data_IF_858736085363
#
_entry.id   IF_858736085363
#
_cell.length_a   1.000
_cell.length_b   1.000
_cell.length_c   1.000
_cell.angle_alpha   90.00
_cell.angle_beta   90.00
_cell.angle_gamma   90.00
#
_symmetry.space_group_name_H-M   'P 1'
#
loop_
_entity.id
_entity.type
_entity.pdbx_description
1 polymer ?
#
# COMPACT_ATOMS: atom_id res chain seq x y z
N UNK A 1 1.21 -13.57 12.33
CA UNK A 1 2.22 -13.80 12.94
C UNK A 1 2.60 -12.72 14.68
N UNK A 2 2.29 -11.29 14.20
CA UNK A 2 2.76 -10.42 15.05
C UNK A 2 1.57 -10.90 16.37
N UNK A 3 -0.26 -10.94 16.06
CA UNK A 3 -1.00 -11.13 16.77
C UNK A 3 -0.64 -12.28 18.18
N UNK A 4 -0.08 -13.04 17.06
CA UNK A 4 0.27 -14.36 18.04
C UNK A 4 1.40 -14.06 19.22
N UNK A 5 2.17 -13.68 18.73
CA UNK A 5 3.36 -13.33 19.58
C UNK A 5 3.08 -12.42 20.94
N UNK A 6 2.17 -11.17 20.04
CA UNK A 6 1.13 -10.65 21.29
C UNK A 6 0.79 -11.42 22.53
N UNK A 7 -0.22 -12.86 22.18
CA UNK A 7 -0.62 -13.39 22.98
C UNK A 7 0.00 -14.32 23.53
N UNK A 8 1.17 -14.65 23.52
CA UNK A 8 2.25 -15.46 24.23
C UNK A 8 2.82 -14.37 25.33
N UNK A 9 2.75 -13.14 24.96
CA UNK A 9 3.62 -12.25 25.93
C UNK A 9 2.31 -12.08 27.17
N UNK A 10 1.07 -12.12 26.89
CA UNK A 10 0.44 -12.22 27.90
C UNK A 10 0.34 -13.45 28.55
N UNK A 11 0.96 -14.82 28.53
CA UNK A 11 1.28 -15.74 29.27
C UNK A 11 2.05 -15.96 30.42
N UNK A 12 1.72 -16.22 31.41
CA UNK A 12 2.26 -15.77 32.49
C UNK A 12 3.80 -16.67 32.62
N UNK A 13 5.14 -16.07 33.16
CA UNK A 13 5.91 -16.89 33.09
C UNK A 13 6.87 -16.72 31.63
N UNK A 14 6.65 -16.06 30.34
CA UNK A 14 6.58 -15.96 29.25
C UNK A 14 7.66 -14.47 29.36
N UNK A 15 9.19 -15.30 29.10
CA UNK A 15 10.04 -14.10 28.66
C UNK A 15 10.37 -13.67 27.27
N UNK A 16 10.75 -12.72 26.52
CA UNK A 16 11.06 -12.26 25.35
C UNK A 16 11.73 -13.17 24.32
N UNK A 17 12.94 -13.46 24.79
CA UNK A 17 13.42 -14.21 24.36
C UNK A 17 13.02 -15.84 24.11
N UNK A 18 11.63 -16.47 24.94
CA UNK A 18 11.26 -17.61 24.81
C UNK A 18 10.66 -17.67 23.74
N UNK A 19 9.80 -16.57 23.31
CA UNK A 19 8.58 -15.84 22.49
C UNK A 19 9.48 -15.96 21.25
N UNK A 20 10.69 -15.35 20.91
CA UNK A 20 11.32 -15.44 19.99
C UNK A 20 11.85 -16.43 19.64
N UNK A 21 12.53 -17.62 20.70
CA UNK A 21 12.78 -18.73 20.21
C UNK A 21 11.40 -19.52 19.50
N UNK A 22 9.98 -19.37 20.09
CA UNK A 22 9.23 -20.01 19.88
C UNK A 22 8.68 -19.54 18.21
N UNK A 23 8.62 -17.75 17.91
CA UNK A 23 8.70 -18.11 16.79
C UNK A 23 9.61 -18.36 15.88
N UNK A 24 10.63 -18.30 16.19
CA UNK A 24 12.10 -18.90 15.02
C UNK A 24 11.98 -20.30 14.61
N UNK A 25 11.55 -20.91 15.81
CA UNK A 25 11.22 -22.30 15.44
C UNK A 25 9.66 -22.73 14.38
N UNK A 26 9.25 -21.45 14.49
CA UNK A 26 7.71 -21.58 13.31
C UNK A 26 7.85 -20.99 11.78
N UNK A 27 8.58 -19.93 11.83
CA UNK A 27 9.15 -19.64 10.49
C UNK A 27 10.02 -20.75 9.44
N UNK A 28 9.29 -20.41 7.99
CA UNK A 28 9.74 -21.59 7.16
C UNK A 28 9.81 -20.73 5.65
N UNK A 29 10.52 -21.43 4.71
CA UNK A 29 10.73 -20.97 3.44
C UNK A 29 11.95 -20.23 3.33
N UNK A 30 11.66 -18.91 2.72
CA UNK A 30 12.84 -17.65 2.82
C UNK A 30 13.08 -16.99 4.00
N UNK A 31 11.97 -17.21 4.88
CA UNK A 31 12.30 -16.73 6.08
C UNK A 31 13.45 -17.26 7.40
N UNK A 32 13.05 -18.94 7.46
CA UNK A 32 14.14 -19.90 7.64
C UNK A 32 15.55 -19.48 7.06
N UNK A 33 15.36 -19.47 5.42
CA UNK A 33 16.71 -19.93 5.27
C UNK A 33 17.45 -18.43 5.48
N UNK A 34 16.79 -17.38 5.49
CA UNK A 34 17.21 -16.06 5.97
C UNK A 34 18.04 -15.97 7.32
N UNK A 35 16.98 -16.55 8.30
CA UNK A 35 17.43 -16.94 9.88
C UNK A 35 18.53 -17.69 9.35
N UNK A 36 19.03 -18.78 9.02
CA UNK A 36 19.82 -19.95 9.11
C UNK A 36 21.54 -18.94 8.54
N UNK A 37 21.14 -18.38 7.95
CA UNK A 37 22.12 -17.41 7.08
C UNK A 37 22.86 -16.21 7.88
N UNK A 38 21.82 -15.59 8.66
CA UNK A 38 21.81 -14.36 9.95
C UNK A 38 23.52 -14.56 10.60
N UNK A 39 23.77 -15.32 10.72
CA UNK A 39 25.05 -15.75 11.58
C UNK A 39 24.66 -15.21 13.18
N UNK A 40 25.67 -16.63 13.38
CA UNK A 40 25.23 -16.62 15.31
C UNK A 40 25.48 -15.25 16.09
N UNK A 41 26.00 -14.63 15.33
CA UNK A 41 25.89 -12.96 16.30
C UNK A 41 25.12 -11.95 16.23
N UNK A 42 24.26 -12.46 14.96
CA UNK A 42 22.87 -11.15 14.72
C UNK A 42 21.65 -12.23 15.00
N UNK A 43 21.80 -13.36 15.25
CA UNK A 43 20.73 -14.58 16.11
C UNK A 43 21.02 -14.47 17.27
N UNK A 44 22.17 -14.01 18.03
CA UNK A 44 21.75 -13.63 19.41
C UNK A 44 21.39 -12.09 19.87
N UNK A 45 22.13 -11.31 18.92
CA UNK A 45 21.41 -9.96 18.70
C UNK A 45 19.56 -9.86 18.69
N UNK A 46 19.30 -10.28 17.89
CA UNK A 46 18.05 -10.52 17.31
C UNK A 46 17.00 -11.14 18.43
N UNK A 47 17.98 -12.17 19.28
CA UNK A 47 17.50 -13.18 20.19
C UNK A 47 16.83 -12.44 21.40
N UNK A 48 17.58 -11.36 21.63
CA UNK A 48 17.98 -10.37 23.27
C UNK A 48 17.27 -9.04 23.02
N UNK A 49 16.65 -8.85 21.67
CA UNK A 49 15.52 -7.65 21.42
C UNK A 49 14.83 -7.60 22.90
N UNK A 50 14.46 -6.08 23.32
CA UNK A 50 13.26 -5.96 24.84
C UNK A 50 12.66 -6.02 24.69
N UNK A 51 12.09 -5.67 22.95
CA UNK A 51 10.28 -5.65 22.46
C UNK A 51 10.34 -6.14 21.05
N UNK A 52 9.15 -6.73 21.02
CA UNK A 52 8.31 -7.16 19.37
C UNK A 52 8.61 -6.26 18.77
N UNK A 53 8.69 -4.82 19.03
CA UNK A 53 8.93 -4.19 17.78
C UNK A 53 10.58 -4.06 17.12
N UNK A 54 10.84 -3.97 17.92
CA UNK A 54 12.68 -4.19 17.89
C UNK A 54 12.92 -5.39 17.01
N UNK A 55 12.52 -6.49 17.80
CA UNK A 55 12.47 -7.74 17.04
C UNK A 55 12.41 -7.56 15.55
N UNK A 56 10.93 -7.32 15.20
CA UNK A 56 10.20 -7.53 13.51
C UNK A 56 11.03 -6.25 12.68
N UNK A 57 11.48 -5.04 13.38
CA UNK A 57 12.30 -3.74 12.51
C UNK A 57 13.61 -4.74 12.05
N UNK A 58 13.95 -5.87 12.34
CA UNK A 58 15.03 -6.14 12.18
C UNK A 58 14.82 -7.35 10.82
N UNK A 59 13.61 -7.77 11.01
CA UNK A 59 13.00 -8.60 9.71
C UNK A 59 12.56 -7.44 8.72
N UNK A 60 11.84 -6.47 8.98
CA UNK A 60 11.58 -5.05 8.05
C UNK A 60 12.79 -4.59 7.10
N UNK A 61 13.71 -4.19 8.19
CA UNK A 61 14.89 -3.66 7.51
C UNK A 61 15.67 -4.66 6.35
N UNK A 62 15.29 -5.73 6.51
CA UNK A 62 15.82 -7.15 5.83
C UNK A 62 14.85 -7.39 4.27
N UNK A 63 13.87 -7.85 4.53
CA UNK A 63 13.04 -7.59 3.70
C UNK A 63 12.43 -7.25 3.10
N UNK A 64 11.84 -6.05 3.30
CA UNK A 64 11.04 -4.34 3.11
C UNK A 64 11.83 -4.21 2.75
N UNK A 65 13.39 -3.52 2.98
CA UNK A 65 13.73 -2.64 2.40
C UNK A 65 13.41 -1.54 3.15
N UNK A 66 13.96 -0.31 3.70
CA UNK A 66 13.04 1.03 4.23
C UNK A 66 12.00 1.59 3.97
N UNK A 67 11.11 1.50 5.13
CA UNK A 67 9.56 1.76 4.49
C UNK A 67 9.72 2.69 2.71
N UNK A 68 10.52 3.84 3.48
CA UNK A 68 10.86 5.25 2.56
C UNK A 68 11.06 4.36 1.39
N UNK A 69 11.33 2.97 1.24
CA UNK A 69 11.93 2.69 -0.75
C UNK A 69 10.69 2.35 -1.22
N UNK A 70 9.96 1.74 -0.58
CA UNK A 70 8.43 0.89 -0.95
C UNK A 70 7.15 1.94 -0.81
N UNK A 71 7.61 2.93 0.00
CA UNK A 71 6.58 4.35 -0.32
C UNK A 71 6.75 5.12 -1.66
N UNK A 72 8.24 5.19 -1.85
CA UNK A 72 9.16 5.78 -3.00
C UNK A 72 8.79 4.94 -4.28
N UNK A 73 8.88 4.10 -4.27
CA UNK A 73 8.33 3.06 -5.37
C UNK A 73 7.24 3.11 -5.49
N UNK A 74 5.69 3.04 -5.06
CA UNK A 74 5.03 3.26 -4.77
C UNK A 74 4.16 3.93 -5.26
N UNK A 75 4.79 5.75 -4.87
CA UNK A 75 4.29 6.87 -5.51
C UNK A 75 4.73 7.05 -6.83
N UNK A 76 5.95 6.45 -7.21
CA UNK A 76 6.39 6.83 -8.41
C UNK A 76 5.83 5.90 -9.31
N UNK A 77 5.57 4.22 -9.32
CA UNK A 77 4.64 3.44 -10.13
C UNK A 77 2.76 4.54 -10.03
N UNK A 78 2.36 4.95 -9.11
CA UNK A 78 0.91 5.61 -9.12
C UNK A 78 1.43 7.03 -9.80
N UNK A 79 2.21 7.60 -10.07
CA UNK A 79 2.42 8.81 -10.97
C UNK A 79 2.36 8.21 -12.46
N UNK A 80 3.28 7.01 -12.44
CA UNK A 80 3.43 6.53 -13.90
C UNK A 80 2.22 5.84 -14.74
N UNK A 81 1.67 5.33 -13.75
CA UNK A 81 0.21 4.45 -14.61
C UNK A 81 -0.56 5.18 -15.04
N UNK A 82 -1.13 4.41 -16.44
CA UNK A 82 -1.79 5.33 -17.29
C UNK A 82 -3.04 4.06 -17.89
N UNK A 83 -3.76 4.40 -17.90
CA UNK A 83 -5.26 3.54 -18.68
C UNK A 83 -5.21 4.19 -20.02
N UNK A 84 -5.03 3.59 -21.01
CA UNK A 84 -5.43 3.25 -22.38
C UNK A 84 -6.60 3.00 -22.92
N UNK A 85 -7.69 2.13 -22.40
CA UNK A 85 -8.92 1.87 -22.75
C UNK A 85 -9.97 2.50 -22.17
N UNK A 86 -10.75 2.87 -23.09
CA UNK A 86 -12.17 3.17 -22.56
C UNK A 86 -13.08 2.15 -22.22
N UNK A 87 -12.86 0.89 -22.30
CA UNK A 87 -13.90 -0.29 -22.04
C UNK A 87 -14.29 -0.32 -20.12
N UNK A 88 -14.98 -0.37 -19.61
CA UNK A 88 -15.31 -0.34 -17.78
C UNK A 88 -14.98 -1.16 -17.50
N UNK A 89 -14.82 -2.48 -17.79
CA UNK A 89 -13.44 -3.00 -16.93
C UNK A 89 -12.30 -3.00 -16.94
N UNK A 90 -11.37 -2.19 -18.01
CA UNK A 90 -9.82 -1.91 -17.66
C UNK A 90 -9.97 -0.53 -16.54
N UNK A 91 -11.27 0.69 -16.87
CA UNK A 91 -11.29 1.51 -16.04
C UNK A 91 -11.34 1.32 -14.69
N UNK A 92 -12.11 0.17 -14.09
CA UNK A 92 -12.07 -0.45 -12.56
C UNK A 92 -11.02 -1.12 -12.89
N UNK A 93 -10.14 -1.94 -13.23
CA UNK A 93 -8.91 -2.89 -13.05
C UNK A 93 -8.31 -1.63 -12.69
N UNK A 94 -8.13 -0.14 -13.67
CA UNK A 94 -6.95 0.62 -13.64
C UNK A 94 -7.16 0.91 -11.93
N UNK A 95 -8.58 1.86 -11.55
CA UNK A 95 -8.78 2.26 -10.47
C UNK A 95 -8.36 1.30 -9.17
N UNK A 96 -8.50 -0.02 -9.21
CA UNK A 96 -7.90 -0.83 -7.91
C UNK A 96 -6.57 -0.72 -7.97
N UNK A 97 -6.07 -0.98 -9.21
CA UNK A 97 -4.38 -1.02 -9.10
C UNK A 97 -4.06 0.62 -8.57
N UNK A 98 -4.59 1.73 -9.12
CA UNK A 98 -4.14 3.29 -8.75
C UNK A 98 -4.94 3.06 -7.33
N UNK A 99 -5.67 2.75 -6.78
CA UNK A 99 -6.32 2.72 -4.96
C UNK A 99 -5.42 1.92 -4.30
N UNK A 100 -5.03 0.47 -4.48
CA UNK A 100 -3.75 0.35 -4.19
C UNK A 100 -2.56 0.89 -3.79
N UNK A 101 -1.85 1.13 -4.82
CA UNK A 101 -0.98 2.22 -5.03
C UNK A 101 -0.80 3.67 -4.13
N UNK A 102 -2.21 4.29 -3.91
CA UNK A 102 -2.14 5.45 -2.93
C UNK A 102 -2.37 5.05 -1.89
N UNK A 103 -2.60 3.75 -1.44
CA UNK A 103 -3.08 3.49 -0.13
C UNK A 103 -1.62 2.89 0.66
N UNK A 104 -0.31 2.70 -0.46
CA UNK A 104 0.81 1.51 0.14
C UNK A 104 1.50 2.84 0.56
N UNK A 105 1.68 4.23 -0.32
CA UNK A 105 2.61 5.27 0.14
C UNK A 105 1.21 6.19 1.55
N UNK A 106 0.78 5.85 2.46
CA UNK A 106 -0.17 6.78 3.26
C UNK A 106 -1.18 7.96 2.80
N UNK A 107 -1.29 7.31 1.12
CA UNK A 107 -2.58 8.64 0.83
C UNK A 107 -2.27 9.96 0.95
N UNK A 108 -1.26 10.47 0.01
CA UNK A 108 -1.12 12.39 0.46
C UNK A 108 -3.02 12.75 0.11
N UNK A 109 -3.94 13.06 1.26
CA UNK A 109 -5.21 13.27 0.91
C UNK A 109 -5.29 14.89 -0.26
N UNK A 110 -3.83 14.99 -0.89
CA UNK A 110 -3.83 16.13 -1.54
C UNK A 110 -4.40 16.39 -3.12
N UNK A 111 -5.40 17.32 -3.30
CA UNK A 111 -5.94 17.41 -4.56
C UNK A 111 -4.96 16.78 -5.42
N UNK A 112 -3.75 16.66 -5.41
CA UNK A 112 -2.14 16.52 -6.54
C UNK A 112 -2.24 14.42 -6.79
N UNK A 113 -2.66 13.75 -5.70
CA UNK A 113 -3.23 12.27 -6.15
C UNK A 113 -4.40 12.07 -6.81
N UNK A 114 -5.53 13.01 -6.42
CA UNK A 114 -6.41 13.15 -6.98
C UNK A 114 -6.38 13.69 -8.46
N UNK A 115 -5.79 14.73 -9.04
CA UNK A 115 -5.30 14.84 -10.07
C UNK A 115 -4.53 14.23 -11.29
N UNK A 116 -3.55 13.60 -10.02
CA UNK A 116 -2.79 12.31 -10.87
C UNK A 116 -3.65 10.93 -11.49
N UNK A 117 -4.71 10.77 -10.91
CA UNK A 117 -5.85 10.24 -10.81
C UNK A 117 -6.11 10.21 -12.35
N UNK A 118 -7.15 11.54 -12.42
CA UNK A 118 -7.69 12.02 -13.50
C UNK A 118 -7.23 11.79 -14.77
N UNK A 119 -5.81 12.50 -14.57
CA UNK A 119 -4.43 12.69 -15.36
C UNK A 119 -3.86 11.36 -16.30
N UNK A 120 -4.13 10.25 -15.20
CA UNK A 120 -4.11 8.89 -15.76
C UNK A 120 -5.18 7.96 -16.44
N UNK A 121 -6.15 8.60 -16.40
CA UNK A 121 -7.33 8.21 -17.33
C UNK A 121 -7.41 8.32 -19.00
N UNK A 122 -7.88 7.57 -19.68
CA UNK A 122 -7.70 8.03 -21.67
C UNK A 122 -8.13 9.76 -21.19
N UNK A 123 -7.04 10.18 -22.10
CA UNK A 123 -7.81 11.68 -23.35
C UNK A 123 -9.06 11.45 -23.58
N UNK A 124 -10.06 12.72 -23.70
CA UNK A 124 -10.37 13.22 -22.84
C UNK A 124 -10.98 13.01 -21.86
N UNK A 125 -11.31 11.60 -21.51
CA UNK A 125 -11.83 11.15 -20.38
C UNK A 125 -11.38 12.34 -19.08
N UNK A 126 -10.63 12.36 -18.16
CA UNK A 126 -9.90 12.69 -17.24
C UNK A 126 -10.11 14.56 -17.12
N UNK A 127 -10.31 14.86 -18.50
CA UNK A 127 -10.83 16.23 -18.72
C UNK A 127 -12.01 16.97 -18.68
N UNK A 128 -12.72 16.08 -19.04
CA UNK A 128 -14.33 15.65 -19.03
C UNK A 128 -14.82 15.50 -17.72
N UNK A 129 -13.91 14.74 -16.83
CA UNK A 129 -14.45 14.38 -15.64
C UNK A 129 -14.06 15.39 -14.50
N UNK A 130 -13.10 16.38 -14.57
CA UNK A 130 -12.38 17.86 -14.26
C UNK A 130 -13.80 18.84 -14.71
N UNK A 131 -14.03 18.34 -15.71
CA UNK A 131 -15.14 19.72 -16.04
C UNK A 131 -16.75 19.54 -15.51
N UNK A 132 -17.22 18.09 -15.73
CA UNK A 132 -18.07 17.41 -15.05
C UNK A 132 -18.23 17.92 -13.24
N UNK A 133 -16.84 17.63 -12.70
CA UNK A 133 -16.96 18.14 -11.20
C UNK A 133 -16.90 19.35 -11.12
N UNK A 134 -16.50 20.47 -11.73
CA UNK A 134 -16.37 21.59 -11.93
C UNK A 134 -17.89 22.61 -12.02
N UNK A 135 -18.40 21.92 -13.04
CA UNK A 135 -20.15 22.25 -13.38
C UNK A 135 -20.62 22.18 -11.92
N UNK A 136 -20.58 20.97 -11.41
CA UNK A 136 -21.23 20.37 -10.37
C UNK A 136 -20.75 21.01 -9.17
N UNK A 137 -20.21 21.82 -9.05
CA UNK A 137 -19.22 23.44 -7.73
C UNK A 137 -18.26 21.40 -6.92
N UNK A 138 -17.86 21.13 -7.47
CA UNK A 138 -17.32 19.61 -6.56
C UNK A 138 -15.67 19.86 -6.70
N UNK A 139 -15.12 20.00 -5.71
CA UNK A 139 -13.38 19.92 -5.68
C UNK A 139 -13.26 19.17 -5.49
N UNK A 140 -11.48 18.62 -6.26
CA UNK A 140 -11.06 17.49 -6.03
C UNK A 140 -10.32 17.75 -4.13
N UNK A 141 -10.13 18.63 -3.71
CA UNK A 141 -10.25 18.71 -2.21
C UNK A 141 -11.22 17.86 -1.59
N UNK A 142 -12.72 18.40 -1.39
CA UNK A 142 -13.50 17.52 -0.95
C UNK A 142 -14.25 16.50 -1.63
N UNK A 143 -13.45 15.97 -3.16
CA UNK A 143 -14.18 14.60 -3.28
C UNK A 143 -12.74 13.37 -2.68
N UNK A 144 -13.41 12.41 -2.77
CA UNK A 144 -12.78 10.87 -2.72
C UNK A 144 -12.08 10.25 -3.77
N UNK A 145 -11.40 9.66 -4.47
CA UNK A 145 -10.55 8.94 -5.09
C UNK A 145 -12.21 8.00 -5.85
N UNK A 146 -12.75 7.57 -4.78
CA UNK A 146 -13.79 7.10 -5.42
C UNK A 146 -14.93 7.54 -6.08
N UNK A 147 -15.18 8.88 -5.76
CA UNK A 147 -15.70 9.63 -6.01
C UNK A 147 -15.21 10.53 -7.50
N UNK A 148 -14.00 10.95 -7.34
CA UNK A 148 -13.33 11.07 -8.65
C UNK A 148 -13.85 9.95 -9.98
N UNK A 149 -13.51 8.44 -9.46
CA UNK A 149 -14.03 7.63 -10.17
C UNK A 149 -15.22 7.31 -11.17
N UNK A 150 -16.29 7.43 -10.07
CA UNK A 150 -17.59 7.39 -10.14
C UNK A 150 -18.11 8.24 -11.13
N UNK A 151 -17.48 9.27 -11.38
CA UNK A 151 -17.59 10.78 -12.38
C UNK A 151 -17.42 10.60 -13.67
N UNK A 152 -16.29 9.72 -13.54
CA UNK A 152 -15.17 9.15 -14.74
C UNK A 152 -16.44 8.66 -15.65
N UNK A 153 -16.44 6.79 -14.72
CA UNK A 153 -17.79 6.20 -15.27
C UNK A 153 -19.13 6.75 -16.16
N UNK A 154 -19.74 8.00 -15.41
CA UNK A 154 -20.90 8.86 -15.91
C UNK A 154 -20.47 9.62 -16.89
N UNK A 155 -18.96 10.59 -16.77
CA UNK A 155 -18.71 11.55 -18.20
C UNK A 155 -18.51 10.29 -19.02
N UNK A 156 -18.24 8.88 -19.36
CA UNK A 156 -18.28 8.02 -20.23
C UNK A 156 -19.87 7.86 -20.77
N UNK A 157 -20.12 7.51 -19.71
CA UNK A 157 -21.47 7.11 -19.99
C UNK A 157 -22.43 8.68 -20.80
N UNK A 158 -21.88 9.92 -20.83
CA UNK A 158 -22.62 10.14 -21.61
C UNK A 158 -21.90 11.05 -23.06
N UNK A 159 -20.40 10.62 -23.16
CA UNK A 159 -19.88 10.77 -24.21
C UNK A 159 -20.10 9.88 -25.53
N UNK A 160 -20.67 8.57 -24.96
CA UNK A 160 -21.08 7.37 -25.70
C UNK A 160 -22.69 7.18 -25.95
N UNK A 161 -23.11 8.15 -25.49
CA UNK A 161 -24.46 8.60 -25.80
C UNK A 161 -24.75 9.30 -27.21
N UNK A 162 -23.72 10.72 -27.52
CA UNK A 162 -23.70 11.52 -28.25
C UNK A 162 -23.07 10.70 -29.24
#
# INVERSE_FOLDING_TARGET
MYSWCIVELQAPNSTMSQIIAKFVARITGRLREWWINLGEYRQRQAAHCNTLEDFFTIFHNEFLSSVTYYTEVAQEEFLLMKCCSFERKDLEKHFDRMSRRYYSFNGMDGANAKHTFLNSLPEPLGDETLCMMNLQKITLQQASCAHCFGKALQSKEISFRN
#
